data_IF_622766491861
#
_entry.id   IF_622766491861
#
_cell.length_a   1.000
_cell.length_b   1.000
_cell.length_c   1.000
_cell.angle_alpha   90.00
_cell.angle_beta   90.00
_cell.angle_gamma   90.00
#
_symmetry.space_group_name_H-M   'P 1'
#
loop_
_entity.id
_entity.type
_entity.pdbx_description
1 polymer ?
#
# COMPACT_ATOMS: atom_id res chain seq x y z
N UNK A 1 3.40 -3.41 9.89
CA UNK A 1 4.24 -3.28 8.72
C UNK A 1 5.46 -4.47 8.79
N UNK A 2 5.14 -5.40 8.72
CA UNK A 2 5.84 -7.10 8.79
C UNK A 2 6.89 -6.74 7.61
N UNK A 3 7.33 -7.76 6.84
CA UNK A 3 8.16 -8.14 6.32
C UNK A 3 8.03 -7.61 4.83
N UNK A 4 7.09 -6.53 4.40
CA UNK A 4 7.19 -5.48 3.43
C UNK A 4 8.59 -4.73 4.09
N UNK A 5 8.43 -4.34 5.53
CA UNK A 5 9.23 -3.30 5.63
C UNK A 5 10.66 -3.58 5.54
N UNK A 6 10.39 -4.86 5.70
CA UNK A 6 12.26 -5.62 5.62
C UNK A 6 12.87 -5.65 4.42
N UNK A 7 11.61 -5.99 3.26
CA UNK A 7 11.93 -5.65 1.84
C UNK A 7 12.40 -4.46 1.43
N UNK A 8 11.40 -3.25 1.73
CA UNK A 8 11.35 -1.97 1.28
C UNK A 8 12.58 -1.12 1.57
N UNK A 9 13.19 -1.17 3.25
CA UNK A 9 14.26 -1.21 4.17
C UNK A 9 13.86 0.02 4.94
N UNK A 10 14.94 0.11 5.80
CA UNK A 10 14.07 0.62 7.40
C UNK A 10 14.51 1.99 7.01
N UNK A 11 13.81 2.91 6.39
CA UNK A 11 13.83 4.04 5.91
C UNK A 11 12.63 4.54 6.53
N UNK A 12 12.29 5.77 6.73
CA UNK A 12 11.12 6.79 7.23
C UNK A 12 9.61 6.97 5.46
N UNK A 13 10.24 6.74 4.77
CA UNK A 13 9.71 6.47 3.81
C UNK A 13 10.27 5.36 3.04
N UNK A 14 8.94 4.52 2.51
CA UNK A 14 9.20 3.56 1.57
C UNK A 14 10.35 4.12 0.10
N UNK A 15 11.31 3.50 -0.40
CA UNK A 15 11.34 4.36 -1.37
C UNK A 15 11.04 4.21 -3.23
N UNK A 16 9.43 4.39 -2.88
CA UNK A 16 8.78 4.05 -4.09
C UNK A 16 7.92 5.84 -3.56
N UNK A 17 8.18 6.61 -2.45
CA UNK A 17 8.39 7.85 -2.63
C UNK A 17 6.80 8.12 -1.25
N UNK A 18 6.16 7.43 -1.04
CA UNK A 18 5.11 6.96 -0.04
C UNK A 18 5.35 6.60 1.38
N UNK A 19 4.68 7.64 2.05
CA UNK A 19 5.05 7.53 3.76
C UNK A 19 4.65 6.01 4.26
N UNK A 20 5.22 5.50 5.54
CA UNK A 20 4.98 4.75 5.70
C UNK A 20 3.47 4.17 6.43
N UNK A 21 3.20 5.36 6.73
CA UNK A 21 1.69 5.60 7.54
C UNK A 21 1.00 5.63 6.66
N UNK A 22 0.87 6.35 5.15
CA UNK A 22 0.06 6.52 4.38
C UNK A 22 -0.93 4.73 4.09
N UNK A 23 -2.32 5.51 3.92
CA UNK A 23 -3.34 4.63 3.71
C UNK A 23 -3.37 4.35 2.26
N UNK A 24 -3.66 2.84 1.80
CA UNK A 24 -4.09 2.11 0.97
C UNK A 24 -4.75 2.68 -0.02
N UNK A 25 -5.65 4.09 -0.02
CA UNK A 25 -6.00 5.17 -0.61
C UNK A 25 -4.75 6.19 -1.39
N UNK A 26 -4.52 6.89 0.35
CA UNK A 26 -3.32 7.80 0.06
C UNK A 26 -2.60 6.73 -1.16
N UNK A 27 -1.67 5.86 -1.44
CA UNK A 27 -1.12 5.14 -1.83
C UNK A 27 -1.96 4.96 -3.57
N UNK A 28 -2.64 5.42 -4.02
CA UNK A 28 -3.07 5.39 -5.02
C UNK A 28 -3.17 6.98 -6.30
N UNK A 29 -2.73 7.61 -5.17
CA UNK A 29 -2.32 9.47 -5.54
C UNK A 29 -1.38 9.57 -5.54
N UNK A 30 -0.40 8.55 -5.59
CA UNK A 30 1.34 8.27 -6.01
C UNK A 30 1.28 7.77 -7.42
N UNK A 31 2.55 8.87 -7.75
CA UNK A 31 2.70 8.43 -9.20
C UNK A 31 3.67 7.36 -9.47
N UNK A 32 3.37 6.33 -10.29
CA UNK A 32 3.79 5.53 -11.10
C UNK A 32 5.36 5.72 -11.21
N UNK A 33 6.51 5.27 -10.58
CA UNK A 33 8.13 5.19 -11.20
C UNK A 33 8.27 4.18 -11.76
N UNK A 34 9.29 4.05 -12.30
CA UNK A 34 9.84 2.92 -12.52
C UNK A 34 11.40 2.97 -11.81
N UNK A 35 11.60 1.89 -11.01
CA UNK A 35 13.02 1.55 -10.46
C UNK A 35 14.07 1.07 -10.99
N UNK A 36 15.14 1.23 -10.30
CA UNK A 36 15.88 -0.26 -10.55
C UNK A 36 16.36 -1.40 -10.12
N UNK A 37 15.54 -1.56 -9.15
CA UNK A 37 15.51 -2.46 -7.63
C UNK A 37 13.70 -2.93 -8.38
N UNK A 38 13.80 -4.54 -8.53
CA UNK A 38 12.66 -5.20 -9.30
C UNK A 38 11.36 -5.31 -8.36
N UNK A 39 12.19 -5.46 -7.02
CA UNK A 39 10.52 -5.32 -5.96
C UNK A 39 9.49 -4.01 -6.62
N UNK A 40 10.51 -2.98 -5.96
CA UNK A 40 9.83 -1.86 -6.03
C UNK A 40 8.71 -1.61 -7.33
N UNK A 41 9.42 -2.08 -8.47
CA UNK A 41 8.55 -2.35 -9.62
C UNK A 41 7.38 -3.32 -9.28
N UNK A 42 7.84 -4.39 -8.67
CA UNK A 42 6.16 -5.02 -8.35
C UNK A 42 5.50 -4.51 -7.24
N UNK A 43 5.49 -3.65 -6.88
CA UNK A 43 5.25 -3.16 -5.49
C UNK A 43 4.18 -1.82 -6.50
N UNK A 44 4.98 -1.29 -7.60
CA UNK A 44 3.66 -0.04 -8.14
C UNK A 44 2.97 -0.82 -9.21
N UNK A 45 3.04 -1.88 -9.47
CA UNK A 45 2.23 -3.00 -10.06
C UNK A 45 1.36 -3.26 -9.20
N UNK A 46 1.23 -3.96 -8.14
CA UNK A 46 0.35 -4.38 -7.06
C UNK A 46 -0.82 -2.90 -6.72
N UNK A 47 0.02 -1.65 -6.65
CA UNK A 47 -0.67 -0.10 -6.31
C UNK A 47 -1.37 -0.05 -7.43
N UNK A 48 -1.42 -0.01 -9.00
CA UNK A 48 -1.95 -0.06 -10.27
C UNK A 48 -2.87 -1.27 -10.22
N UNK A 49 -2.87 -2.75 -9.76
CA UNK A 49 -3.86 -3.44 -9.70
C UNK A 49 -4.74 -3.32 -8.51
N UNK A 50 -4.49 -3.12 -7.54
CA UNK A 50 -5.26 -2.28 -6.24
C UNK A 50 -6.05 -1.24 -6.82
N UNK A 51 -5.60 0.19 -7.35
CA UNK A 51 -6.35 1.10 -7.99
C UNK A 51 -7.02 0.51 -9.09
N UNK A 52 -7.35 -0.18 -9.70
CA UNK A 52 -8.11 -0.78 -10.93
C UNK A 52 -8.96 -1.54 -10.18
N UNK A 53 -8.50 -2.82 -9.30
CA UNK A 53 -9.80 -3.73 -8.70
C UNK A 53 -10.55 -2.82 -7.47
N UNK A 54 -10.49 -1.96 -7.61
CA UNK A 54 -11.50 -0.70 -6.77
C UNK A 54 -12.87 -1.19 -6.99
N UNK A 55 -13.41 -2.19 -6.44
CA UNK A 55 -14.76 -2.36 -6.47
C UNK A 55 -15.25 -1.35 -5.39
N UNK A 56 -16.02 -0.56 -5.54
CA UNK A 56 -17.33 0.57 -4.38
C UNK A 56 -17.82 -0.32 -3.54
N UNK A 57 -16.94 -1.00 -2.72
CA UNK A 57 -17.01 -2.18 -1.81
C UNK A 57 -16.77 -0.65 -0.34
N UNK A 58 -17.73 -1.23 0.34
CA UNK A 58 -17.49 -0.20 1.92
C UNK A 58 -16.26 -0.51 2.16
N UNK A 59 -15.58 -0.21 2.98
CA UNK A 59 -14.54 -0.54 4.01
C UNK A 59 -15.40 -1.03 5.10
N UNK A 60 -15.21 -2.02 4.68
CA UNK A 60 -15.78 -3.10 6.14
C UNK A 60 -14.57 -3.83 7.12
N UNK A 61 -14.94 -3.11 8.10
CA UNK A 61 -14.18 -3.80 8.98
C UNK A 61 -14.14 -5.38 9.60
N UNK A 62 -13.20 -5.88 8.97
CA UNK A 62 -13.74 -7.56 9.53
C UNK A 62 -13.43 -8.04 10.96
N UNK A 63 -13.20 -7.01 11.96
CA UNK A 63 -12.67 -7.40 13.01
C UNK A 63 -13.87 -7.04 13.85
N UNK A 64 -14.15 -8.60 14.48
CA UNK A 64 -14.84 -8.69 15.75
C UNK A 64 -14.56 -7.79 16.73
N UNK A 65 -14.98 -6.31 16.55
CA UNK A 65 -14.74 -5.33 17.97
C UNK A 65 -15.38 -4.21 17.82
N UNK A 66 -16.44 -4.20 16.57
CA UNK A 66 -17.02 -3.09 16.20
C UNK A 66 -18.73 -3.31 16.77
N UNK A 67 -19.64 -3.39 17.32
CA UNK A 67 -20.57 -3.58 17.83
C UNK A 67 -20.70 -4.81 18.81
N UNK A 68 -20.22 -4.53 19.85
CA UNK A 68 -20.79 -4.93 21.30
C UNK A 68 -21.28 -4.22 22.48
N UNK A 69 -22.43 -3.69 21.24
CA UNK A 69 -23.71 -3.01 22.55
C UNK A 69 -24.89 -3.05 21.53
#
# INVERSE_FOLDING_TARGET
>A
LGCLKDLLGDGSCIDLGILINATVEESWKHRKRSHRVVILNRVEEEIEKSRRSRVNEEDISLWLNGKGQ
#
